data_IF_492467306640
#
_entry.id   IF_492467306640
#
_cell.length_a   1.000
_cell.length_b   1.000
_cell.length_c   1.000
_cell.angle_alpha   90.00
_cell.angle_beta   90.00
_cell.angle_gamma   90.00
#
_symmetry.space_group_name_H-M   'P 1'
#
loop_
_entity.id
_entity.type
_entity.pdbx_description
1 polymer ?
#
# COMPACT_ATOMS: atom_id res chain seq x y z
N UNK A 1 2.18 32.18 -32.36
CA UNK A 1 1.93 30.80 -32.03
C UNK A 1 0.49 30.48 -31.89
N UNK A 2 0.10 29.09 -32.69
CA UNK A 2 -1.34 28.93 -32.47
C UNK A 2 -1.48 28.18 -31.40
N UNK A 3 -2.40 28.08 -30.12
CA UNK A 3 -2.38 27.21 -29.29
C UNK A 3 -3.36 26.10 -29.82
N UNK A 4 -3.21 25.03 -29.56
CA UNK A 4 -3.98 23.94 -30.03
C UNK A 4 -4.36 22.61 -28.77
N UNK A 5 -5.77 22.35 -28.42
CA UNK A 5 -6.22 21.81 -27.79
C UNK A 5 -6.28 20.51 -28.26
N UNK A 6 -5.51 19.26 -26.95
CA UNK A 6 -5.72 18.02 -27.78
C UNK A 6 -6.27 17.04 -26.57
N UNK A 7 -7.61 16.22 -26.89
CA UNK A 7 -8.02 15.54 -26.10
C UNK A 7 -7.63 14.00 -26.36
N UNK A 8 -7.02 13.53 -25.12
CA UNK A 8 -6.94 11.79 -24.83
C UNK A 8 -7.35 11.09 -24.10
N UNK A 9 -7.11 9.70 -23.67
CA UNK A 9 -7.87 9.04 -22.85
C UNK A 9 -6.54 8.43 -22.56
N UNK A 10 -6.82 8.31 -21.11
CA UNK A 10 -5.62 7.38 -20.53
C UNK A 10 -5.76 6.29 -20.35
N UNK A 11 -5.42 5.06 -20.72
CA UNK A 11 -6.07 4.01 -20.39
C UNK A 11 -5.95 3.33 -18.72
N UNK A 12 -7.04 2.34 -18.59
CA UNK A 12 -6.82 2.08 -16.96
C UNK A 12 -5.82 0.98 -16.67
N UNK A 13 -5.42 1.38 -15.45
CA UNK A 13 -3.86 0.70 -15.65
C UNK A 13 -2.43 0.92 -16.01
N UNK A 14 -2.34 2.56 -16.90
CA UNK A 14 -1.56 2.80 -17.45
C UNK A 14 0.16 3.21 -16.17
N UNK A 15 0.98 2.50 -16.41
CA UNK A 15 2.47 2.51 -15.81
C UNK A 15 3.19 3.55 -16.09
N UNK A 16 4.14 3.64 -15.35
CA UNK A 16 5.09 4.47 -15.68
C UNK A 16 5.86 4.57 -16.57
N UNK A 17 6.25 5.77 -17.84
CA UNK A 17 6.75 5.32 -18.94
C UNK A 17 5.84 4.96 -20.12
N UNK A 18 4.57 4.74 -19.77
CA UNK A 18 3.52 4.25 -20.71
C UNK A 18 3.54 5.13 -22.00
N UNK A 19 3.69 5.15 -22.86
CA UNK A 19 3.93 5.95 -24.52
C UNK A 19 2.32 6.03 -24.93
N UNK A 20 1.58 6.73 -25.03
CA UNK A 20 0.33 7.13 -26.09
C UNK A 20 1.06 7.87 -27.22
N UNK A 21 0.11 7.18 -28.33
CA UNK A 21 0.60 7.50 -29.70
C UNK A 21 -0.49 8.12 -30.22
N UNK A 22 -0.60 9.41 -30.62
CA UNK A 22 -1.13 10.30 -31.61
C UNK A 22 -0.70 10.43 -32.66
N UNK A 23 -1.26 9.84 -33.43
CA UNK A 23 -1.25 9.77 -35.12
C UNK A 23 -1.84 11.09 -35.73
N UNK A 24 -0.81 11.29 -36.99
CA UNK A 24 -1.27 13.30 -37.51
C UNK A 24 -0.96 14.52 -36.56
N UNK A 25 -0.60 13.68 -35.57
CA UNK A 25 -0.82 15.42 -34.31
C UNK A 25 0.57 16.09 -34.15
N UNK A 26 1.89 15.49 -34.12
CA UNK A 26 2.95 15.99 -34.15
C UNK A 26 3.35 17.48 -34.94
N UNK A 27 4.34 17.53 -34.53
CA UNK A 27 5.04 18.80 -35.81
C UNK A 27 4.83 18.57 -37.16
N UNK A 28 4.82 19.27 -38.07
CA UNK A 28 4.73 19.63 -39.63
C UNK A 28 5.78 18.98 -40.29
N UNK A 29 5.82 18.10 -41.03
CA UNK A 29 7.54 17.91 -41.61
C UNK A 29 8.27 18.84 -41.80
N UNK A 30 9.40 18.61 -41.84
CA UNK A 30 10.35 19.75 -42.08
C UNK A 30 10.35 20.13 -44.06
N UNK A 31 10.09 18.87 -44.72
CA UNK A 31 10.24 18.94 -45.81
C UNK A 31 8.84 19.33 -46.89
N UNK A 32 7.86 19.70 -46.11
CA UNK A 32 6.71 20.66 -46.81
C UNK A 32 5.63 19.65 -47.71
N UNK A 33 5.39 18.10 -47.27
CA UNK A 33 4.62 17.43 -47.87
C UNK A 33 3.33 17.68 -47.17
N UNK A 34 3.07 18.41 -46.57
CA UNK A 34 1.94 18.79 -45.95
C UNK A 34 1.94 17.88 -44.66
N UNK A 35 2.20 16.58 -44.51
CA UNK A 35 1.54 15.40 -43.43
C UNK A 35 2.27 15.61 -42.05
N UNK A 36 1.42 15.22 -41.24
CA UNK A 36 1.72 15.87 -39.89
C UNK A 36 2.85 14.59 -39.19
N UNK A 37 3.52 15.04 -38.41
CA UNK A 37 4.36 13.71 -37.76
C UNK A 37 3.07 13.34 -36.45
N UNK A 38 3.61 11.98 -35.83
CA UNK A 38 3.26 11.77 -34.83
C UNK A 38 2.92 12.52 -33.66
N UNK A 39 2.40 12.43 -32.37
CA UNK A 39 2.59 12.63 -31.12
C UNK A 39 2.63 12.32 -30.27
N UNK A 40 3.72 11.89 -29.64
CA UNK A 40 3.96 10.81 -28.39
C UNK A 40 3.92 11.76 -27.13
N UNK A 41 2.90 11.05 -26.12
CA UNK A 41 2.26 11.40 -24.44
C UNK A 41 3.05 10.09 -23.56
N UNK A 42 3.89 10.77 -22.75
CA UNK A 42 4.60 9.66 -22.25
C UNK A 42 3.85 10.13 -20.85
N UNK A 43 3.64 8.87 -19.91
CA UNK A 43 2.36 9.10 -18.63
C UNK A 43 3.93 9.24 -17.39
N UNK A 44 3.88 9.96 -16.77
CA UNK A 44 4.77 9.92 -15.33
C UNK A 44 3.25 9.64 -13.77
N UNK A 45 3.67 9.00 -13.59
CA UNK A 45 2.85 8.70 -12.19
C UNK A 45 3.25 8.94 -10.95
N UNK A 46 2.85 9.67 -10.42
CA UNK A 46 3.20 10.35 -8.81
C UNK A 46 3.21 9.30 -8.05
N UNK A 47 3.94 9.24 -7.28
CA UNK A 47 3.91 8.43 -5.44
C UNK A 47 2.93 8.92 -4.95
N UNK A 48 1.99 7.86 -4.39
CA UNK A 48 1.47 8.18 -3.00
C UNK A 48 1.21 7.98 -1.73
N UNK A 49 1.40 8.94 -1.14
CA UNK A 49 1.70 8.76 0.18
C UNK A 49 1.52 7.85 1.10
N UNK A 50 0.23 6.91 1.12
CA UNK A 50 0.15 5.55 1.52
C UNK A 50 -0.03 4.17 0.86
N UNK A 51 0.17 4.62 -0.71
CA UNK A 51 -0.39 3.49 -1.52
C UNK A 51 0.78 3.22 -2.38
N UNK A 52 1.87 2.29 -2.04
CA UNK A 52 3.01 1.52 -3.00
C UNK A 52 2.24 0.75 -4.27
N UNK A 53 2.51 1.37 -5.53
CA UNK A 53 2.20 0.12 -6.40
C UNK A 53 3.25 -0.79 -6.53
N UNK A 54 2.38 -2.31 -6.89
CA UNK A 54 3.44 -3.54 -7.20
C UNK A 54 2.79 -4.18 -8.47
N UNK A 55 2.52 -3.73 -9.80
CA UNK A 55 2.06 -4.38 -10.41
C UNK A 55 0.93 -3.46 -10.65
N UNK A 56 -0.46 -4.55 -10.66
CA UNK A 56 -2.00 -4.37 -10.09
C UNK A 56 -2.31 -3.92 -9.00
N UNK A 57 -1.47 -4.76 -7.94
CA UNK A 57 -1.37 -4.64 -6.52
C UNK A 57 -1.16 -3.06 -5.98
N UNK A 58 -1.62 -2.91 -4.95
CA UNK A 58 -1.34 -1.99 -4.50
C UNK A 58 -1.27 -2.02 -2.79
N UNK A 59 0.41 -1.98 -2.49
CA UNK A 59 0.65 -2.32 -0.60
C UNK A 59 0.64 -0.90 0.11
N UNK A 60 -0.07 -1.04 1.36
CA UNK A 60 0.17 0.13 2.31
C UNK A 60 0.65 -0.50 3.31
N UNK A 61 1.39 0.17 4.62
CA UNK A 61 1.54 -0.35 5.50
C UNK A 61 0.53 0.66 6.82
N UNK A 62 -0.10 -0.46 7.54
CA UNK A 62 -1.26 -0.53 8.62
C UNK A 62 -0.97 -0.35 9.68
N UNK A 63 0.05 0.92 10.61
CA UNK A 63 0.47 0.76 11.87
C UNK A 63 -0.92 1.18 13.14
N UNK A 64 -0.57 0.26 14.04
CA UNK A 64 -1.92 -0.19 14.75
C UNK A 64 -1.11 -0.33 16.39
N UNK A 65 -2.15 0.31 17.45
CA UNK A 65 -1.71 -0.05 18.64
C UNK A 65 -1.84 -1.66 19.09
N UNK A 66 -0.89 -2.35 20.15
CA UNK A 66 -0.99 -3.18 20.23
C UNK A 66 -1.99 -4.12 21.16
N UNK A 67 -3.39 -3.21 21.33
CA UNK A 67 -4.51 -3.26 21.88
C UNK A 67 -5.53 -3.88 20.83
N UNK A 68 -5.21 -2.99 19.52
CA UNK A 68 -5.82 -3.48 18.16
C UNK A 68 -5.83 -4.98 17.90
N UNK A 69 -4.27 -5.21 17.65
CA UNK A 69 -3.77 -6.60 17.51
C UNK A 69 -4.10 -7.47 17.91
N UNK A 70 -4.69 -7.18 19.19
CA UNK A 70 -4.84 -8.60 20.40
C UNK A 70 -6.07 -9.05 20.14
N UNK A 71 -7.08 -8.02 20.33
CA UNK A 71 -8.36 -7.65 19.99
C UNK A 71 -9.12 -7.74 18.89
N UNK A 72 -8.22 -7.35 17.87
CA UNK A 72 -8.86 -7.17 16.65
C UNK A 72 -9.41 -5.73 16.64
N UNK A 73 -9.65 -5.42 15.18
CA UNK A 73 -10.11 -3.79 15.04
C UNK A 73 -10.92 -3.96 13.45
N UNK A 74 -11.37 -2.69 12.84
CA UNK A 74 -11.38 -2.67 12.02
C UNK A 74 -11.44 -1.50 11.60
N UNK A 75 -10.84 -0.73 10.61
CA UNK A 75 -9.93 0.42 9.98
C UNK A 75 -11.12 0.93 8.78
N UNK A 76 -11.57 1.83 8.37
CA UNK A 76 -11.86 2.21 7.19
C UNK A 76 -11.52 3.50 6.88
N UNK A 77 -10.44 3.54 5.46
CA UNK A 77 -9.98 4.76 5.10
C UNK A 77 -10.37 4.93 3.19
N UNK A 78 -10.42 6.12 2.71
CA UNK A 78 -10.75 6.22 1.65
C UNK A 78 -9.96 5.51 0.97
N UNK A 79 -10.28 5.12 -0.24
CA UNK A 79 -9.40 4.63 -1.13
C UNK A 79 -9.10 5.42 -2.39
N UNK A 80 -8.16 5.11 -3.36
CA UNK A 80 -8.11 5.16 -4.73
C UNK A 80 -8.94 6.25 -5.47
N UNK A 81 -10.24 5.35 -5.38
CA UNK A 81 -11.29 5.48 -5.97
C UNK A 81 -12.50 6.78 -5.40
N UNK A 82 -11.90 7.34 -3.81
CA UNK A 82 -12.94 7.99 -3.57
C UNK A 82 -13.68 7.51 -2.66
N UNK A 83 -13.65 5.88 -2.37
CA UNK A 83 -14.71 4.81 -1.98
C UNK A 83 -14.14 4.59 -0.86
N UNK A 84 -14.82 3.96 0.64
CA UNK A 84 -14.68 3.32 1.71
C UNK A 84 -13.95 2.42 1.43
N UNK A 85 -12.83 2.17 1.83
CA UNK A 85 -11.89 0.51 1.72
C UNK A 85 -11.76 0.06 3.24
N UNK A 86 -12.49 -0.74 4.15
CA UNK A 86 -12.32 -1.43 5.00
C UNK A 86 -11.66 -2.14 5.12
N UNK A 87 -10.65 -2.51 6.22
CA UNK A 87 -9.59 -3.05 6.61
C UNK A 87 -10.06 -3.95 7.71
N UNK A 88 -10.40 -5.27 7.92
CA UNK A 88 -10.65 -6.25 8.76
C UNK A 88 -9.40 -6.65 9.34
N UNK A 89 -8.80 -6.22 10.46
CA UNK A 89 -8.09 -7.04 11.02
C UNK A 89 -8.37 -8.13 12.26
N UNK A 90 -7.96 -9.20 12.22
CA UNK A 90 -8.19 -10.05 13.25
C UNK A 90 -7.23 -10.10 14.42
N UNK A 91 -7.95 -10.50 15.79
CA UNK A 91 -7.98 -10.35 17.09
C UNK A 91 -6.58 -11.50 16.65
N UNK A 92 -5.50 -11.51 17.50
CA UNK A 92 -4.13 -11.95 17.56
C UNK A 92 -3.25 -11.55 16.35
N UNK A 93 -3.67 -10.83 15.16
CA UNK A 93 -2.81 -10.88 14.39
C UNK A 93 -1.20 -10.23 14.98
N UNK A 94 -0.28 -10.27 14.12
CA UNK A 94 1.22 -10.17 14.48
C UNK A 94 1.67 -9.09 13.47
N UNK A 95 2.66 -8.38 13.72
CA UNK A 95 3.15 -7.58 13.49
C UNK A 95 4.27 -7.74 12.73
N UNK A 96 3.67 -7.54 11.76
CA UNK A 96 4.78 -7.99 10.22
C UNK A 96 3.80 -8.68 9.64
N UNK A 97 2.61 -9.41 9.93
CA UNK A 97 1.96 -9.80 9.14
C UNK A 97 1.22 -9.11 7.76
N UNK A 98 0.76 -9.76 6.83
CA UNK A 98 0.17 -9.28 5.53
C UNK A 98 -1.72 -9.47 5.27
N UNK A 99 -2.28 -8.91 5.21
CA UNK A 99 -3.42 -8.64 4.83
C UNK A 99 -4.00 -8.54 3.68
N UNK A 100 -4.98 -9.24 3.10
CA UNK A 100 -5.05 -8.89 1.56
C UNK A 100 -6.20 -9.05 1.13
N UNK A 101 -7.00 -8.16 0.69
CA UNK A 101 -7.86 -7.17 0.45
C UNK A 101 -8.40 -7.50 -1.19
N UNK A 102 -8.94 -8.72 -1.61
CA UNK A 102 -8.66 -8.77 -3.04
C UNK A 102 -9.38 -8.28 -4.08
N UNK A 103 -9.20 -7.92 -5.25
CA UNK A 103 -9.87 -7.18 -6.36
C UNK A 103 -9.82 -5.26 -5.93
N UNK A 104 -9.30 -4.78 -4.67
CA UNK A 104 -9.27 -3.59 -4.52
C UNK A 104 -8.35 -2.98 -4.91
N UNK A 105 -7.40 -3.90 -5.60
CA UNK A 105 -6.23 -2.98 -6.51
C UNK A 105 -6.45 -2.04 -7.79
N UNK A 106 -5.61 -2.00 -8.31
CA UNK A 106 -5.43 -1.64 -9.66
C UNK A 106 -6.00 -2.58 -10.43
N UNK A 107 -6.46 -1.63 -12.27
CA UNK A 107 -6.97 -2.14 -12.96
C UNK A 107 -5.64 -2.82 -13.76
N UNK A 108 -5.57 -4.19 -13.88
CA UNK A 108 -5.10 -4.74 -15.00
C UNK A 108 -4.67 -4.75 -16.50
N UNK A 109 -3.29 -4.71 -16.77
CA UNK A 109 -3.34 -4.39 -18.05
C UNK A 109 -3.90 -5.20 -19.17
N UNK A 110 -3.88 -6.32 -19.05
CA UNK A 110 -4.06 -7.33 -19.77
C UNK A 110 -5.12 -8.63 -19.75
N UNK A 111 -5.57 -8.52 -18.75
CA UNK A 111 -6.72 -9.57 -18.00
C UNK A 111 -7.65 -8.96 -17.76
N UNK A 112 -8.11 -7.30 -17.68
CA UNK A 112 -9.17 -6.76 -17.38
C UNK A 112 -9.81 -7.36 -15.59
N UNK A 113 -8.63 -7.95 -15.25
CA UNK A 113 -8.97 -8.18 -13.88
C UNK A 113 -8.39 -6.88 -12.87
N UNK A 114 -8.82 -7.06 -11.39
CA UNK A 114 -8.36 -6.07 -10.65
C UNK A 114 -7.06 -6.68 -9.87
N UNK A 115 -6.03 -5.89 -9.48
CA UNK A 115 -5.54 -6.18 -8.73
C UNK A 115 -5.56 -6.16 -6.88
N UNK A 116 -5.33 -6.62 -6.00
CA UNK A 116 -5.02 -6.52 -4.79
C UNK A 116 -4.53 -5.39 -3.82
N UNK A 117 -5.32 -5.15 -2.52
CA UNK A 117 -4.66 -4.52 -1.71
C UNK A 117 -4.02 -4.82 -0.12
N UNK A 118 -3.01 -4.96 -0.71
CA UNK A 118 -1.73 -5.74 0.33
C UNK A 118 -1.54 -4.95 1.76
N UNK A 119 -2.52 -5.32 2.65
CA UNK A 119 -1.98 -4.32 3.97
C UNK A 119 -0.76 -5.02 5.56
N UNK A 120 0.26 -4.32 5.04
CA UNK A 120 1.36 -4.25 6.02
C UNK A 120 1.32 -3.86 7.24
N UNK A 121 0.32 -5.19 8.23
CA UNK A 121 0.47 -4.50 9.66
C UNK A 121 1.61 -4.76 10.38
N UNK A 122 1.75 -3.26 11.02
CA UNK A 122 3.09 -2.60 11.59
C UNK A 122 2.77 -1.67 13.41
N UNK A 123 3.06 -2.83 14.60
CA UNK A 123 2.84 -2.45 15.76
C UNK A 123 3.33 -0.72 15.84
N UNK A 124 2.07 0.14 16.34
CA UNK A 124 2.65 1.60 16.38
C UNK A 124 3.37 1.73 18.14
N UNK A 125 3.88 1.82 18.31
CA UNK A 125 4.38 1.72 19.88
C UNK A 125 4.20 3.25 20.34
N UNK A 126 3.71 4.33 21.10
CA UNK A 126 3.37 5.21 21.65
C UNK A 126 4.58 5.72 22.17
N UNK A 127 5.04 7.25 21.53
CA UNK A 127 6.26 8.06 22.57
C UNK A 127 5.65 8.67 23.61
N UNK A 128 4.58 8.75 24.02
CA UNK A 128 4.18 9.01 25.58
C UNK A 128 2.47 8.37 25.63
N UNK A 129 2.61 8.22 26.63
CA UNK A 129 1.59 7.25 27.58
C UNK A 129 1.03 8.24 28.91
N UNK A 130 -0.33 8.09 29.05
CA UNK A 130 -0.84 9.19 30.29
C UNK A 130 -0.67 8.14 31.78
N UNK A 131 -1.01 8.23 33.24
CA UNK A 131 -0.93 7.63 33.87
C UNK A 131 -2.01 6.51 34.26
N UNK A 132 -3.29 6.89 33.64
CA UNK A 132 -4.29 5.77 33.58
C UNK A 132 -3.82 4.78 31.94
N UNK A 133 -3.01 4.39 31.11
CA UNK A 133 -2.58 3.71 30.16
C UNK A 133 -1.63 3.51 30.85
N UNK A 134 -0.71 3.94 31.84
CA UNK A 134 0.33 3.42 32.52
C UNK A 134 0.03 2.26 33.43
N UNK A 135 -0.88 2.56 33.93
CA UNK A 135 -1.35 1.49 34.95
C UNK A 135 -1.50 0.65 34.37
N UNK A 136 -2.94 0.37 33.33
CA UNK A 136 -3.80 -0.45 32.30
C UNK A 136 -1.96 -1.49 32.09
N UNK A 137 -1.46 -0.95 31.55
CA UNK A 137 -0.31 -1.42 30.64
C UNK A 137 0.89 -2.38 31.41
N UNK A 138 0.47 -1.98 33.28
CA UNK A 138 1.59 -2.59 34.32
C UNK A 138 0.34 -4.12 34.47
N UNK A 139 -0.46 -3.69 34.78
CA UNK A 139 -1.57 -4.75 35.56
C UNK A 139 -1.43 -5.87 33.53
N UNK A 140 -1.36 -5.58 32.76
CA UNK A 140 -1.32 -6.67 32.01
C UNK A 140 0.17 -7.30 31.67
N UNK A 141 0.95 -6.65 31.93
CA UNK A 141 2.09 -7.02 32.11
C UNK A 141 1.98 -7.82 32.98
N UNK A 142 1.60 -7.85 34.47
CA UNK A 142 1.77 -8.61 35.42
C UNK A 142 1.01 -9.77 35.15
N UNK A 143 -0.35 -10.13 34.26
CA UNK A 143 -1.15 -11.20 33.42
C UNK A 143 -0.61 -11.71 32.17
N UNK A 144 0.05 -11.78 31.49
CA UNK A 144 0.99 -11.90 30.63
C UNK A 144 1.57 -12.83 31.06
N UNK A 145 1.63 -14.25 30.71
CA UNK A 145 2.93 -15.58 30.52
C UNK A 145 3.96 -15.03 30.14
N UNK A 146 4.71 -15.46 30.48
CA UNK A 146 6.10 -15.44 30.16
C UNK A 146 6.63 -15.97 28.81
N UNK A 147 7.05 -15.02 27.89
CA UNK A 147 6.92 -15.31 26.55
C UNK A 147 8.00 -16.87 26.71
N UNK A 148 7.44 -17.73 25.95
CA UNK A 148 8.14 -19.17 25.64
C UNK A 148 9.63 -19.19 25.14
N UNK A 149 9.40 -18.27 24.17
CA UNK A 149 10.61 -17.99 23.77
C UNK A 149 12.11 -18.04 24.81
N UNK A 150 11.73 -16.82 25.72
CA UNK A 150 12.58 -16.58 26.32
C UNK A 150 12.87 -17.36 27.34
N UNK A 151 12.21 -18.30 27.49
CA UNK A 151 12.07 -19.54 28.39
C UNK A 151 13.33 -20.55 27.59
N UNK A 152 12.65 -21.16 26.83
CA UNK A 152 14.04 -21.46 25.60
C UNK A 152 15.30 -21.20 26.24
N UNK A 153 15.44 -20.02 25.29
CA UNK A 153 16.98 -19.36 25.48
C UNK A 153 17.65 -19.50 26.38
N UNK A 154 16.77 -19.29 27.70
CA UNK A 154 17.74 -19.50 28.98
C UNK A 154 17.93 -21.05 29.11
N UNK A 155 16.70 -21.98 28.93
CA UNK A 155 17.42 -23.85 28.61
C UNK A 155 18.00 -23.75 28.11
N UNK A 156 18.12 -23.41 26.63
CA UNK A 156 19.46 -23.47 25.82
C UNK A 156 20.43 -23.39 26.29
N UNK A 157 20.98 -22.06 27.08
CA UNK A 157 22.35 -21.64 27.38
C UNK A 157 22.41 -22.22 28.41
N UNK A 158 21.56 -22.86 29.24
CA UNK A 158 21.86 -23.72 30.37
C UNK A 158 22.51 -25.21 29.84
N UNK A 159 21.95 -25.67 28.68
CA UNK A 159 22.40 -27.21 28.29
C UNK A 159 23.67 -26.65 27.80
N UNK A 160 23.98 -25.77 27.10
CA UNK A 160 25.34 -25.93 26.38
C UNK A 160 26.69 -25.20 27.38
N UNK A 161 26.10 -24.81 28.96
CA UNK A 161 27.12 -25.14 29.86
C UNK A 161 27.72 -26.06 30.77
N UNK A 162 26.91 -27.22 30.19
CA UNK A 162 26.55 -28.55 31.07
C UNK A 162 27.73 -28.98 30.07
#
# INVERSE_FOLDING_TARGET
MKSTTLRFSVPAGAEEGTRLRMRGRGAPEPQGTGQQGDLFIEIEVEEHPWFERSGPDLIMSLPLGYADLVLGTSVTIEHLDGKDLTIKVPAGTTSGETLEIRKRGLPGRRSGGRGDVIVLVKLHMPKKVDKKTKKALQEIRENLAPVDMIDRIKQDAKDRRS
#
